data_IF_711776008743
#
_entry.id   IF_711776008743
#
_cell.length_a   1.000
_cell.length_b   1.000
_cell.length_c   1.000
_cell.angle_alpha   90.00
_cell.angle_beta   90.00
_cell.angle_gamma   90.00
#
_symmetry.space_group_name_H-M   'P 1'
#
loop_
_entity.id
_entity.type
_entity.pdbx_description
1 polymer ?
#
# COMPACT_ATOMS: atom_id res chain seq x y z
N UNK A 1 78.48 -10.43 -20.26
CA UNK A 1 77.17 -11.07 -19.59
C UNK A 1 76.29 -11.17 -20.54
N UNK A 2 76.21 -12.77 -20.79
CA UNK A 2 75.29 -12.70 -22.05
C UNK A 2 73.89 -13.41 -21.18
N UNK A 3 72.94 -12.40 -21.25
CA UNK A 3 71.79 -12.44 -20.30
C UNK A 3 70.93 -13.61 -20.70
N UNK A 4 70.50 -14.53 -20.29
CA UNK A 4 70.28 -15.94 -20.69
C UNK A 4 68.42 -15.64 -20.89
N UNK A 5 68.13 -16.09 -22.59
CA UNK A 5 66.42 -16.05 -22.67
C UNK A 5 65.51 -16.60 -22.84
N UNK A 6 65.77 -18.08 -21.81
CA UNK A 6 64.77 -18.65 -21.24
C UNK A 6 64.30 -17.83 -20.29
N UNK A 7 64.99 -16.99 -19.04
CA UNK A 7 64.14 -16.57 -18.26
C UNK A 7 63.50 -15.47 -18.46
N UNK A 8 63.34 -14.83 -19.77
CA UNK A 8 62.66 -13.95 -20.42
C UNK A 8 61.19 -14.49 -20.30
N UNK A 9 60.97 -15.38 -20.86
CA UNK A 9 59.46 -16.39 -21.71
C UNK A 9 59.18 -17.28 -20.36
N UNK A 10 59.82 -16.98 -19.29
CA UNK A 10 59.49 -17.70 -17.53
C UNK A 10 58.75 -16.19 -16.85
N UNK A 11 59.39 -15.52 -17.13
CA UNK A 11 58.73 -14.47 -16.79
C UNK A 11 57.55 -13.93 -17.14
N UNK A 12 57.17 -13.82 -18.65
CA UNK A 12 56.19 -13.39 -19.28
C UNK A 12 54.74 -14.06 -19.22
N UNK A 13 55.06 -15.83 -19.26
CA UNK A 13 54.24 -16.82 -18.85
C UNK A 13 53.60 -16.37 -17.39
N UNK A 14 54.25 -15.69 -16.77
CA UNK A 14 53.71 -16.07 -15.26
C UNK A 14 52.79 -14.66 -15.18
N UNK A 15 53.08 -13.48 -15.79
CA UNK A 15 52.31 -12.15 -15.91
C UNK A 15 50.85 -12.67 -16.90
N UNK A 16 50.95 -13.27 -17.89
CA UNK A 16 50.02 -13.43 -18.40
C UNK A 16 48.82 -14.41 -17.46
N UNK A 17 49.17 -15.22 -16.81
CA UNK A 17 48.15 -16.37 -15.80
C UNK A 17 47.90 -15.48 -14.59
N UNK A 18 47.71 -14.54 -14.50
CA UNK A 18 47.71 -13.44 -13.13
C UNK A 18 46.24 -12.86 -13.62
N UNK A 19 45.85 -12.66 -15.32
CA UNK A 19 44.65 -12.12 -15.51
C UNK A 19 43.71 -12.64 -15.85
N UNK A 20 43.57 -13.46 -15.80
CA UNK A 20 42.82 -14.52 -15.89
C UNK A 20 41.68 -15.00 -15.15
N UNK A 21 41.27 -14.49 -13.55
CA UNK A 21 40.20 -14.57 -12.66
C UNK A 21 39.91 -13.22 -12.25
N UNK A 22 39.37 -12.23 -13.40
CA UNK A 22 38.14 -11.53 -12.46
C UNK A 22 37.06 -12.28 -13.15
N UNK A 23 36.59 -13.27 -12.21
CA UNK A 23 35.10 -14.03 -12.64
C UNK A 23 34.08 -12.40 -12.88
N UNK A 24 33.92 -12.17 -13.21
CA UNK A 24 32.52 -10.80 -13.40
C UNK A 24 31.50 -11.94 -12.36
N UNK A 25 31.12 -11.13 -10.97
CA UNK A 25 30.31 -11.91 -10.35
C UNK A 25 29.24 -11.59 -11.37
N UNK A 26 28.49 -12.18 -12.14
CA UNK A 26 26.65 -11.91 -13.15
C UNK A 26 26.31 -11.52 -12.01
N UNK A 27 25.15 -10.47 -12.44
CA UNK A 27 24.32 -10.22 -10.91
C UNK A 27 23.37 -11.21 -11.36
N UNK A 28 23.08 -11.56 -9.81
CA UNK A 28 22.13 -12.91 -9.98
C UNK A 28 20.70 -12.05 -10.60
N UNK A 29 19.85 -12.72 -11.36
CA UNK A 29 18.58 -12.20 -12.24
C UNK A 29 17.62 -12.18 -10.79
N UNK A 30 17.03 -10.52 -11.04
CA UNK A 30 15.97 -10.55 -9.82
C UNK A 30 15.62 -11.68 -9.75
N UNK A 31 14.65 -12.19 -10.77
CA UNK A 31 13.88 -13.65 -10.42
C UNK A 31 14.24 -14.56 -9.71
N UNK A 32 15.53 -15.41 -9.91
CA UNK A 32 16.58 -16.02 -8.88
C UNK A 32 16.53 -15.55 -7.44
N UNK A 33 16.66 -14.00 -7.27
CA UNK A 33 16.42 -13.56 -6.06
C UNK A 33 15.25 -13.46 -5.48
N UNK A 34 14.19 -13.22 -6.16
CA UNK A 34 13.15 -12.96 -5.86
C UNK A 34 12.44 -14.67 -5.14
N UNK A 35 12.51 -15.66 -5.28
CA UNK A 35 12.24 -16.54 -5.09
C UNK A 35 12.81 -17.65 -4.17
N UNK A 36 14.32 -17.03 -3.74
CA UNK A 36 15.24 -17.27 -2.56
C UNK A 36 14.52 -17.41 -1.23
N UNK A 37 14.70 -18.94 -0.75
CA UNK A 37 13.68 -18.94 0.13
C UNK A 37 15.10 -19.48 1.52
N UNK A 38 16.34 -19.55 1.15
CA UNK A 38 17.48 -19.94 1.71
C UNK A 38 17.60 -19.17 3.31
N UNK A 39 18.18 -20.09 4.67
CA UNK A 39 18.37 -19.65 5.64
C UNK A 39 18.96 -18.41 5.46
N UNK A 40 20.44 -18.15 4.57
CA UNK A 40 21.06 -17.00 4.10
C UNK A 40 20.55 -15.77 3.73
N UNK A 41 19.22 -16.02 3.11
CA UNK A 41 17.98 -15.23 2.34
C UNK A 41 18.66 -13.26 2.83
N UNK A 42 18.77 -13.24 4.08
CA UNK A 42 18.85 -11.98 4.35
C UNK A 42 20.31 -11.66 4.60
N UNK A 43 20.65 -12.11 4.74
CA UNK A 43 22.71 -12.18 4.51
C UNK A 43 23.12 -11.42 3.28
N UNK A 44 22.20 -12.41 2.35
CA UNK A 44 22.53 -12.18 0.53
C UNK A 44 22.21 -10.91 0.50
N UNK A 45 20.75 -10.73 0.44
CA UNK A 45 20.19 -9.50 0.20
C UNK A 45 20.89 -8.35 0.89
N UNK A 46 21.62 -8.45 2.36
CA UNK A 46 21.65 -7.52 2.65
C UNK A 46 23.91 -6.84 1.95
N UNK A 47 24.25 -8.15 1.73
CA UNK A 47 25.29 -8.21 1.05
C UNK A 47 25.41 -7.19 -0.16
N UNK A 48 24.42 -7.61 -1.26
CA UNK A 48 23.91 -6.76 -2.34
C UNK A 48 23.35 -5.37 -2.37
N UNK A 49 22.90 -5.40 -1.17
CA UNK A 49 22.36 -4.41 -0.82
C UNK A 49 23.27 -2.90 -0.54
N UNK A 50 23.97 -3.27 0.37
CA UNK A 50 25.43 -2.75 0.73
C UNK A 50 26.32 -1.84 -0.62
N UNK A 51 26.32 -2.94 -2.11
CA UNK A 51 26.59 -2.88 -3.08
C UNK A 51 26.00 -1.84 -3.86
N UNK A 52 24.53 -1.52 -3.82
CA UNK A 52 23.87 -1.05 -5.00
C UNK A 52 23.67 0.43 -3.72
N UNK A 53 23.87 0.30 -2.08
CA UNK A 53 23.95 1.63 -1.69
C UNK A 53 22.77 2.32 -1.55
N UNK A 54 21.92 2.04 -2.46
CA UNK A 54 20.63 2.83 -2.19
C UNK A 54 19.21 1.77 -2.97
N UNK A 55 17.61 2.29 -2.47
CA UNK A 55 16.45 1.64 -3.05
C UNK A 55 15.63 3.12 -3.21
N UNK A 56 15.05 2.69 -3.94
CA UNK A 56 14.05 3.84 -4.95
C UNK A 56 12.58 3.52 -4.05
N UNK A 57 12.04 4.39 -3.79
CA UNK A 57 10.72 4.16 -2.73
C UNK A 57 9.26 4.94 -3.39
N UNK A 58 8.35 4.25 -3.84
CA UNK A 58 7.39 4.81 -4.28
C UNK A 58 6.47 4.68 -3.36
N UNK A 59 5.77 5.33 -2.47
CA UNK A 59 4.77 4.81 -1.50
C UNK A 59 3.66 6.18 -1.17
N UNK A 60 1.78 5.18 -0.73
CA UNK A 60 1.08 6.08 -0.61
C UNK A 60 0.98 6.62 1.04
N UNK A 61 1.92 5.94 2.05
CA UNK A 61 1.76 6.15 3.57
C UNK A 61 1.78 7.44 3.80
N UNK A 62 0.84 7.54 4.37
CA UNK A 62 1.32 9.58 5.16
C UNK A 62 2.63 9.89 5.37
N UNK A 63 3.36 11.25 5.51
CA UNK A 63 4.46 11.37 5.58
C UNK A 63 5.25 10.82 6.99
N UNK A 64 4.73 11.22 7.65
CA UNK A 64 5.07 10.47 9.10
C UNK A 64 5.34 9.22 9.10
N UNK A 65 4.60 8.42 8.50
CA UNK A 65 4.39 7.06 8.53
C UNK A 65 5.65 6.27 7.65
N UNK A 66 5.43 7.25 6.32
CA UNK A 66 6.49 6.45 5.39
C UNK A 66 8.24 6.88 6.48
N UNK A 67 7.91 8.33 6.61
CA UNK A 67 9.48 8.78 7.70
C UNK A 67 9.76 7.69 8.72
N UNK A 68 8.62 7.40 9.64
CA UNK A 68 9.43 6.58 10.63
C UNK A 68 9.59 4.92 10.00
N UNK A 69 8.70 4.33 8.89
CA UNK A 69 9.42 3.42 8.19
C UNK A 69 11.05 3.08 7.93
N UNK A 70 11.16 4.37 6.94
CA UNK A 70 12.24 4.80 5.97
C UNK A 70 13.04 4.69 6.78
N UNK A 71 13.32 6.00 8.35
CA UNK A 71 14.56 5.57 8.93
C UNK A 71 15.01 4.64 9.63
N UNK A 72 13.65 3.82 10.31
CA UNK A 72 13.83 2.46 10.48
C UNK A 72 14.59 1.67 9.79
N UNK A 73 14.73 1.63 8.75
CA UNK A 73 14.67 0.40 7.51
C UNK A 73 16.97 1.10 7.19
N UNK A 74 16.62 2.33 6.71
CA UNK A 74 18.31 2.98 6.94
C UNK A 74 19.02 2.95 7.87
N UNK A 75 18.22 3.12 9.70
CA UNK A 75 19.20 2.62 11.00
C UNK A 75 19.82 0.99 10.45
N UNK A 76 18.55 0.14 10.37
CA UNK A 76 18.73 -0.85 10.25
C UNK A 76 20.34 -1.54 9.80
N UNK A 77 20.16 -0.82 8.07
CA UNK A 77 20.76 -1.21 7.06
C UNK A 77 22.10 -0.88 7.05
N UNK A 78 21.65 0.67 6.69
CA UNK A 78 22.59 1.64 6.48
C UNK A 78 22.33 1.89 4.88
N UNK A 79 21.40 1.52 4.38
CA UNK A 79 21.13 1.86 2.84
C UNK A 79 20.04 2.98 2.85
N UNK A 80 20.73 3.97 2.21
CA UNK A 80 20.10 4.46 1.77
C UNK A 80 18.73 4.24 0.82
N UNK A 81 17.22 5.39 1.37
CA UNK A 81 15.98 5.33 0.27
C UNK A 81 15.82 6.59 -0.04
N UNK A 82 15.71 6.70 -0.79
CA UNK A 82 14.92 7.52 -2.10
C UNK A 82 13.89 7.38 -2.40
N UNK A 83 12.97 8.50 -2.03
CA UNK A 83 11.41 8.23 -1.30
C UNK A 83 11.20 9.40 -2.85
N UNK A 84 9.76 9.03 -3.35
CA UNK A 84 8.91 9.81 -4.18
C UNK A 84 7.95 9.25 -3.25
N UNK A 85 6.81 10.43 -2.76
CA UNK A 85 5.21 10.21 -1.94
C UNK A 85 4.43 10.85 -3.55
N UNK A 86 2.79 9.76 -3.46
CA UNK A 86 1.66 10.30 -4.22
C UNK A 86 0.42 9.81 -3.29
N UNK A 87 -0.24 10.09 -4.14
CA UNK A 87 -1.75 9.00 -4.17
C UNK A 87 -1.52 7.72 -4.91
N UNK A 88 -2.37 6.65 -4.34
CA UNK A 88 -2.22 5.46 -4.84
C UNK A 88 -2.51 5.44 -6.04
N UNK A 89 -3.23 6.32 -6.80
CA UNK A 89 -3.59 6.34 -8.17
C UNK A 89 -2.28 7.28 -8.82
N UNK A 90 -1.67 8.29 -8.51
CA UNK A 90 -0.63 8.83 -9.04
C UNK A 90 0.73 7.81 -8.86
N UNK A 91 0.67 7.03 -8.10
CA UNK A 91 1.64 6.03 -8.14
C UNK A 91 1.66 5.06 -9.14
N UNK A 92 0.45 4.60 -9.55
CA UNK A 92 0.06 3.79 -10.47
C UNK A 92 0.47 4.13 -11.60
N UNK A 93 -0.26 5.86 -11.93
CA UNK A 93 -0.22 6.35 -13.26
C UNK A 93 1.39 6.61 -13.65
N UNK A 94 2.43 6.62 -12.72
CA UNK A 94 3.37 7.40 -12.45
C UNK A 94 4.36 6.31 -13.05
N UNK A 95 3.96 4.97 -12.51
CA UNK A 95 4.57 3.91 -12.86
C UNK A 95 4.71 3.22 -14.06
N UNK A 96 3.47 3.41 -14.63
CA UNK A 96 2.56 3.04 -16.12
C UNK A 96 3.47 3.92 -17.19
N UNK A 97 3.62 5.11 -16.82
CA UNK A 97 4.06 6.20 -17.66
C UNK A 97 5.78 6.08 -17.38
N UNK A 98 6.57 5.92 -16.74
CA UNK A 98 7.63 5.66 -16.58
C UNK A 98 8.16 4.11 -17.42
N UNK A 99 7.22 3.16 -16.98
CA UNK A 99 8.02 1.70 -18.19
C UNK A 99 7.06 1.90 -19.50
N UNK A 100 6.49 2.62 -19.77
CA UNK A 100 5.92 3.10 -21.43
C UNK A 100 7.10 3.88 -22.07
N UNK A 101 7.44 4.57 -21.37
CA UNK A 101 8.73 5.28 -21.34
C UNK A 101 10.41 4.65 -21.77
N UNK A 102 9.97 3.32 -21.32
CA UNK A 102 11.37 2.27 -20.64
C UNK A 102 12.37 3.27 -19.64
N UNK A 103 11.80 3.90 -18.79
CA UNK A 103 12.33 4.06 -17.54
C UNK A 103 12.08 3.30 -16.30
N UNK A 104 12.71 3.02 -15.75
CA UNK A 104 13.00 2.43 -14.63
C UNK A 104 13.50 2.84 -13.35
N UNK A 105 12.94 3.54 -12.69
CA UNK A 105 13.87 4.73 -11.80
C UNK A 105 12.80 3.74 -10.18
N UNK A 106 11.75 3.48 -9.71
CA UNK A 106 11.80 2.75 -8.76
C UNK A 106 12.17 1.53 -8.89
N UNK A 107 12.12 1.05 -7.50
CA UNK A 107 12.63 -0.23 -6.92
C UNK A 107 11.14 -1.03 -6.26
N UNK A 108 10.85 -0.22 -5.65
CA UNK A 108 9.46 -0.80 -4.95
C UNK A 108 8.45 -0.21 -4.57
N UNK A 109 6.94 -0.25 -5.10
CA UNK A 109 5.82 0.39 -4.81
C UNK A 109 5.11 -0.22 -3.48
N UNK A 110 4.53 1.08 -2.92
CA UNK A 110 4.23 0.85 -1.33
C UNK A 110 2.74 1.18 -1.73
N UNK A 111 1.16 1.13 -2.15
CA UNK A 111 0.32 1.48 -2.27
C UNK A 111 -0.79 0.34 -1.95
N UNK A 112 -1.98 0.90 -2.32
CA UNK A 112 -3.42 0.05 -2.13
C UNK A 112 -3.81 -1.09 -3.40
N UNK A 113 -4.48 -2.29 -2.66
CA UNK A 113 -3.93 -3.42 -3.78
C UNK A 113 -4.92 -2.53 -5.24
N UNK A 114 -5.90 -2.32 -4.98
CA UNK A 114 -6.83 -2.06 -6.14
C UNK A 114 -5.99 -0.88 -7.17
N UNK A 115 -4.72 -0.05 -6.92
CA UNK A 115 -3.75 -0.12 -7.70
C UNK A 115 -2.68 -0.73 -7.74
N UNK A 116 -2.39 -1.78 -6.90
CA UNK A 116 -1.24 -2.86 -7.73
C UNK A 116 -1.70 -3.65 -8.13
N UNK A 117 -3.16 -4.15 -8.45
CA UNK A 117 -3.60 -5.22 -9.01
C UNK A 117 -3.27 -4.80 -10.71
N UNK A 118 -3.42 -3.93 -11.12
CA UNK A 118 -3.28 -2.70 -12.40
C UNK A 118 -1.86 -3.33 -12.61
N UNK A 119 -1.18 -3.09 -12.28
CA UNK A 119 0.56 -2.84 -12.04
C UNK A 119 1.05 -4.26 -12.32
N UNK A 120 0.55 -5.27 -11.39
CA UNK A 120 0.44 -6.61 -12.10
C UNK A 120 0.23 -7.18 -13.74
N UNK A 121 -1.11 -6.38 -13.82
CA UNK A 121 -1.88 -7.03 -14.90
C UNK A 121 -0.91 -6.63 -16.22
N UNK A 122 -0.53 -5.42 -16.00
CA UNK A 122 0.28 -4.69 -16.77
C UNK A 122 2.08 -5.14 -16.90
N UNK A 123 2.31 -6.20 -15.96
CA UNK A 123 3.55 -6.91 -15.74
C UNK A 123 4.42 -5.95 -15.58
N UNK A 124 4.31 -4.96 -14.45
CA UNK A 124 4.94 -4.36 -14.22
C UNK A 124 5.97 -4.83 -12.69
N UNK A 125 5.26 -5.66 -12.05
CA UNK A 125 5.69 -6.13 -10.77
C UNK A 125 5.98 -7.31 -10.71
N UNK A 126 7.49 -8.29 -10.11
CA UNK A 126 7.74 -9.30 -10.00
C UNK A 126 7.03 -9.94 -9.29
N UNK A 127 6.90 -11.26 -9.44
CA UNK A 127 6.60 -12.41 -8.45
C UNK A 127 7.71 -12.71 -7.10
N UNK A 128 7.41 -12.64 -6.27
CA UNK A 128 8.34 -12.74 -4.53
C UNK A 128 7.70 -13.73 -4.29
N UNK A 129 8.41 -14.46 -3.73
CA UNK A 129 8.20 -15.73 -2.83
C UNK A 129 9.13 -15.23 -1.74
N UNK A 130 8.77 -15.30 -0.16
CA UNK A 130 9.80 -14.94 0.68
C UNK A 130 9.51 -15.48 2.22
N UNK A 131 10.17 -16.15 2.41
CA UNK A 131 9.95 -16.37 4.24
C UNK A 131 9.20 -15.42 5.16
N UNK A 132 9.59 -14.50 4.40
CA UNK A 132 9.20 -12.93 5.44
C UNK A 132 7.85 -13.13 5.40
N UNK A 133 6.95 -13.69 4.60
CA UNK A 133 5.63 -13.31 4.59
C UNK A 133 5.34 -14.21 5.22
N UNK A 134 5.62 -15.62 6.19
CA UNK A 134 5.47 -16.49 6.61
C UNK A 134 4.73 -16.38 8.07
N UNK A 135 3.39 -16.21 8.34
CA UNK A 135 2.37 -15.91 9.29
C UNK A 135 1.48 -14.72 9.23
N UNK A 136 1.69 -14.26 7.81
CA UNK A 136 0.43 -13.48 7.14
C UNK A 136 -0.36 -13.92 7.18
N UNK A 137 -1.93 -13.12 7.44
CA UNK A 137 -3.29 -13.65 7.27
C UNK A 137 -3.10 -14.66 5.79
N UNK A 138 -3.74 -15.17 5.04
CA UNK A 138 -3.82 -15.85 4.04
C UNK A 138 -4.15 -14.96 2.85
N UNK A 139 -5.36 -13.88 3.39
CA UNK A 139 -5.33 -12.66 2.26
C UNK A 139 -4.50 -11.72 2.29
N UNK A 140 -3.45 -11.62 2.56
CA UNK A 140 -2.30 -10.98 2.50
C UNK A 140 -1.48 -11.04 1.22
N UNK A 141 -1.24 -12.59 1.01
CA UNK A 141 -0.87 -13.02 -0.41
C UNK A 141 -1.48 -13.32 -1.36
N UNK A 142 -1.40 -12.78 -1.89
CA UNK A 142 -1.95 -13.14 -3.63
C UNK A 142 -1.93 -13.87 -4.63
N UNK A 143 -2.46 -14.41 -4.82
CA UNK A 143 -1.90 -16.17 -5.78
C UNK A 143 -0.84 -15.95 -7.04
N UNK A 144 -0.56 -14.52 -7.16
CA UNK A 144 0.00 -14.08 -8.65
C UNK A 144 1.24 -14.00 -7.85
N UNK A 145 1.89 -13.62 -6.42
CA UNK A 145 2.51 -13.29 -5.78
C UNK A 145 3.90 -11.94 -6.24
N UNK A 146 2.50 -10.90 -7.14
CA UNK A 146 2.86 -9.60 -7.53
C UNK A 146 3.57 -8.40 -6.33
N UNK A 147 2.35 -8.54 -5.53
CA UNK A 147 2.80 -8.21 -4.45
C UNK A 147 2.00 -8.60 -3.28
N UNK A 148 2.89 -8.45 -1.73
CA UNK A 148 2.10 -8.27 -0.61
C UNK A 148 1.13 -7.63 0.16
N UNK A 149 0.53 -8.18 0.56
CA UNK A 149 -0.03 -7.11 1.73
C UNK A 149 0.74 -6.82 3.02
N UNK A 150 0.93 -5.69 3.42
CA UNK A 150 1.49 -4.78 4.90
C UNK A 150 0.67 -4.69 5.77
N UNK A 151 -0.52 -4.06 5.18
CA UNK A 151 -1.12 -3.51 6.73
C UNK A 151 -2.78 -4.04 5.53
N UNK A 152 -3.45 -3.90 6.34
CA UNK A 152 -5.26 -2.76 5.87
C UNK A 152 -5.19 -1.71 6.12
N UNK A 153 -5.90 -1.02 5.06
CA UNK A 153 -6.83 -0.42 5.11
C UNK A 153 -8.51 -0.55 5.57
N UNK A 154 -8.52 -0.40 6.27
CA UNK A 154 -10.45 -0.61 7.16
C UNK A 154 -10.80 0.83 7.15
N UNK A 155 -11.99 0.42 6.22
CA UNK A 155 -13.17 1.97 5.67
C UNK A 155 -13.94 1.36 7.12
N UNK A 156 -14.10 3.11 7.58
CA UNK A 156 -14.68 3.35 8.44
C UNK A 156 -15.65 4.85 8.41
N UNK A 157 -16.58 5.27 9.00
CA UNK A 157 -16.85 6.19 9.20
C UNK A 157 -16.59 7.10 10.21
N UNK A 158 -16.36 8.39 10.34
CA UNK A 158 -15.98 9.31 11.38
C UNK A 158 -16.89 10.44 11.68
N UNK A 159 -16.90 10.73 12.95
CA UNK A 159 -17.55 11.37 13.00
C UNK A 159 -17.35 12.70 13.77
N UNK A 160 -17.82 13.79 14.21
CA UNK A 160 -16.61 14.88 15.23
C UNK A 160 -17.38 15.37 16.47
N UNK A 161 -17.22 14.58 17.39
CA UNK A 161 -17.60 14.64 18.96
C UNK A 161 -18.31 16.48 19.65
N UNK A 162 -17.85 17.09 18.81
CA UNK A 162 -18.13 18.32 19.75
C UNK A 162 -19.43 18.61 18.65
N UNK A 163 -19.86 18.10 17.12
CA UNK A 163 -21.05 18.34 17.01
C UNK A 163 -22.32 17.25 17.08
N UNK A 164 -21.62 15.76 17.04
CA UNK A 164 -22.50 14.26 17.18
C UNK A 164 -22.23 13.93 18.49
N UNK A 165 -23.21 13.95 19.18
CA UNK A 165 -22.91 13.32 20.88
C UNK A 165 -22.77 11.75 20.18
N UNK A 166 -22.03 10.72 21.28
CA UNK A 166 -22.03 9.64 21.02
C UNK A 166 -23.14 9.10 20.60
N UNK A 167 -24.44 9.14 21.86
CA UNK A 167 -25.32 8.88 21.35
C UNK A 167 -26.45 8.96 20.48
N UNK A 168 -26.02 9.62 19.76
CA UNK A 168 -26.66 10.27 18.55
C UNK A 168 -26.20 9.78 17.37
N UNK A 169 -24.82 9.11 17.11
CA UNK A 169 -24.12 8.62 16.06
C UNK A 169 -24.97 7.30 15.28
N UNK A 170 -24.96 7.63 14.00
CA UNK A 170 -25.55 6.44 13.43
C UNK A 170 -25.07 5.21 13.97
N UNK A 171 -25.72 4.09 13.62
CA UNK A 171 -25.55 2.23 13.82
C UNK A 171 -25.43 1.70 12.51
N UNK A 172 -26.45 1.94 11.38
CA UNK A 172 -26.66 1.74 10.34
C UNK A 172 -26.43 2.50 9.63
N UNK A 173 -26.51 2.46 8.17
CA UNK A 173 -26.40 2.66 6.47
C UNK A 173 -27.61 3.42 6.84
N UNK A 174 -28.46 2.46 7.21
CA UNK A 174 -30.11 3.04 7.24
C UNK A 174 -30.25 4.14 7.94
N UNK A 175 -29.95 4.30 9.41
CA UNK A 175 -30.15 5.66 9.82
C UNK A 175 -29.55 6.79 9.27
N UNK A 176 -28.82 6.72 8.25
CA UNK A 176 -28.33 8.19 7.58
C UNK A 176 -29.75 8.87 6.64
N UNK A 177 -30.44 8.14 6.59
CA UNK A 177 -31.59 8.47 5.60
C UNK A 177 -32.20 9.04 6.69
N UNK A 178 -32.27 9.67 8.06
CA UNK A 178 -32.75 10.53 8.51
C UNK A 178 -32.48 12.12 8.10
N UNK A 179 -33.05 12.69 8.72
CA UNK A 179 -33.36 13.78 8.10
C UNK A 179 -32.54 15.10 9.10
N UNK A 180 -32.02 14.80 10.21
CA UNK A 180 -30.64 14.89 11.27
C UNK A 180 -29.47 15.16 10.24
N UNK A 181 -29.21 14.29 9.37
CA UNK A 181 -28.03 14.02 8.80
C UNK A 181 -28.01 15.05 7.56
N UNK A 182 -28.41 16.12 7.31
CA UNK A 182 -28.67 16.80 5.84
C UNK A 182 -27.68 18.36 5.94
N UNK A 183 -26.86 18.19 4.87
CA UNK A 183 -25.54 18.80 5.07
C UNK A 183 -24.86 18.25 6.09
N UNK A 184 -24.65 17.43 6.49
CA UNK A 184 -23.42 16.54 7.62
C UNK A 184 -22.58 15.55 6.95
N UNK A 185 -23.19 15.39 5.80
CA UNK A 185 -22.72 13.93 5.33
C UNK A 185 -21.23 14.33 4.51
N UNK A 186 -20.03 13.57 4.55
CA UNK A 186 -18.85 13.67 3.63
C UNK A 186 -18.45 12.24 3.23
N UNK A 187 -18.06 11.82 1.85
CA UNK A 187 -17.46 10.65 1.70
C UNK A 187 -16.16 10.82 0.35
N UNK A 188 -15.50 10.32 0.26
CA UNK A 188 -14.22 10.09 -0.39
C UNK A 188 -14.69 9.91 -1.91
N UNK A 189 -13.68 10.47 -2.75
CA UNK A 189 -14.02 10.48 -4.06
C UNK A 189 -14.05 9.50 -4.82
N UNK A 190 -12.46 8.04 -4.47
CA UNK A 190 -12.19 7.35 -5.34
C UNK A 190 -12.50 6.09 -4.31
N UNK A 191 -14.10 6.04 -3.86
CA UNK A 191 -14.05 5.08 -2.93
C UNK A 191 -14.78 3.83 -3.81
N UNK A 192 -15.08 3.93 -4.39
CA UNK A 192 -15.83 2.90 -5.85
C UNK A 192 -15.25 1.35 -5.21
N UNK A 193 -13.95 0.69 -4.82
CA UNK A 193 -14.25 -0.30 -4.22
C UNK A 193 -15.02 -0.70 -3.20
N UNK A 194 -14.90 0.41 -2.17
CA UNK A 194 -15.58 0.22 -1.05
C UNK A 194 -17.25 0.24 -1.64
N UNK A 195 -17.77 1.15 -2.23
CA UNK A 195 -19.16 1.00 -2.85
C UNK A 195 -19.22 -0.63 -2.80
N UNK A 196 -18.73 -1.25 -3.63
CA UNK A 196 -18.83 -2.75 -4.65
C UNK A 196 -18.73 -3.49 -3.50
N UNK A 197 -17.84 -3.27 -2.46
CA UNK A 197 -17.79 -4.37 -1.42
C UNK A 197 -19.50 -4.37 -0.52
N UNK A 198 -19.27 -3.10 -0.13
CA UNK A 198 -20.63 -2.76 1.00
C UNK A 198 -21.84 -2.97 -0.23
N UNK A 199 -22.13 -2.75 -1.10
CA UNK A 199 -23.73 -3.39 -1.51
C UNK A 199 -23.66 -4.45 -2.63
N UNK A 200 -22.17 -5.24 -2.39
CA UNK A 200 -22.40 -6.64 -2.84
C UNK A 200 -22.95 -7.88 -1.87
N UNK A 201 -22.46 -7.12 -0.49
CA UNK A 201 -23.27 -7.83 1.04
C UNK A 201 -24.69 -7.59 1.25
N UNK A 202 -25.31 -6.07 0.55
CA UNK A 202 -26.32 -5.75 0.63
C UNK A 202 -27.40 -5.89 -0.41
N UNK A 203 -26.63 -6.68 -1.63
CA UNK A 203 -27.19 -6.72 -3.24
C UNK A 203 -27.75 -5.90 -3.42
N UNK A 204 -27.29 -5.47 -4.66
CA UNK A 204 -26.50 -4.67 -5.21
C UNK A 204 -27.68 -3.43 -5.46
N UNK A 205 -28.89 -4.26 -6.01
CA UNK A 205 -29.72 -2.77 -6.57
C UNK A 205 -30.72 -2.12 -5.02
N UNK A 206 -30.64 -3.22 -4.06
CA UNK A 206 -30.59 -2.71 -2.66
C UNK A 206 -29.98 -2.09 -2.33
N UNK A 207 -28.76 -2.43 -1.89
CA UNK A 207 -27.57 -1.56 -1.61
C UNK A 207 -27.20 0.16 -2.50
N UNK A 208 -27.45 0.35 -3.45
CA UNK A 208 -27.42 1.29 -4.66
C UNK A 208 -28.43 2.38 -4.02
N UNK A 209 -29.58 1.34 -4.21
CA UNK A 209 -31.09 2.51 -3.91
C UNK A 209 -31.03 2.93 -2.47
N UNK A 210 -30.36 2.35 -1.31
CA UNK A 210 -29.70 2.92 0.24
C UNK A 210 -28.88 4.08 -0.07
N UNK A 211 -28.08 3.98 -0.66
CA UNK A 211 -27.48 5.55 -1.00
C UNK A 211 -27.86 6.61 -1.67
N UNK A 212 -28.65 6.31 -2.73
CA UNK A 212 -29.47 7.15 -3.69
C UNK A 212 -30.19 7.74 -2.46
N UNK A 213 -31.31 7.16 -1.51
CA UNK A 213 -32.02 7.78 -0.72
C UNK A 213 -31.32 8.44 0.33
N UNK A 214 -30.11 7.92 0.55
CA UNK A 214 -29.45 8.98 1.13
C UNK A 214 -28.67 10.23 0.93
N UNK A 215 -28.11 10.07 -0.32
CA UNK A 215 -27.72 11.27 -0.65
C UNK A 215 -28.61 12.41 -1.47
N UNK A 216 -29.79 11.43 -1.67
CA UNK A 216 -31.26 12.19 -2.25
C UNK A 216 -32.17 13.34 -1.06
N UNK A 217 -31.81 12.48 0.37
CA UNK A 217 -32.71 13.27 1.74
C UNK A 217 -32.01 14.23 2.02
N UNK A 218 -30.04 14.09 2.45
CA UNK A 218 -29.61 14.80 2.70
C UNK A 218 -28.30 15.59 1.96
N UNK A 219 -28.37 15.21 0.70
CA UNK A 219 -26.80 15.81 0.59
C UNK A 219 -25.48 15.03 0.89
N UNK A 220 -24.89 15.34 0.24
CA UNK A 220 -23.80 14.59 1.05
C UNK A 220 -22.32 15.36 0.41
N UNK A 221 -21.25 15.54 1.05
CA UNK A 221 -20.05 16.29 0.54
C UNK A 221 -18.59 15.68 -0.41
N UNK A 222 -18.29 15.90 -1.21
CA UNK A 222 -17.51 14.49 -1.76
C UNK A 222 -15.97 15.41 -1.80
N UNK A 223 -15.13 14.56 -1.34
CA UNK A 223 -13.28 15.25 -1.02
C UNK A 223 -12.56 14.41 -1.74
N UNK A 224 -11.31 14.84 -1.96
CA UNK A 224 -10.31 13.78 -2.46
C UNK A 224 -9.22 13.85 -1.39
N UNK A 225 -9.13 12.53 -1.31
CA UNK A 225 -8.11 11.96 0.04
C UNK A 225 -8.72 12.45 1.02
N UNK A 226 -8.18 10.59 1.33
CA UNK A 226 -9.02 10.33 2.84
C UNK A 226 -8.37 11.12 4.38
N UNK A 227 -7.00 11.33 4.15
CA UNK A 227 -6.31 12.09 5.04
C UNK A 227 -7.12 13.79 5.18
N UNK A 228 -6.76 14.03 4.00
CA UNK A 228 -8.13 15.68 4.15
C UNK A 228 -9.41 15.48 5.11
N UNK A 229 -10.43 14.42 4.38
CA UNK A 229 -11.30 14.34 4.62
C UNK A 229 -11.61 13.78 6.08
N UNK A 230 -10.72 13.17 6.89
CA UNK A 230 -10.50 12.59 8.05
C UNK A 230 -10.31 14.53 8.63
N UNK A 231 -9.45 15.19 8.47
CA UNK A 231 -9.24 16.37 8.82
C UNK A 231 -10.32 17.32 9.13
N UNK A 232 -11.00 17.28 7.69
CA UNK A 232 -12.27 17.94 7.60
C UNK A 232 -13.56 17.62 8.62
N UNK A 233 -13.56 16.05 8.88
CA UNK A 233 -14.39 15.82 10.43
C UNK A 233 -13.81 16.28 11.49
N UNK A 234 -12.74 16.44 11.65
CA UNK A 234 -11.65 17.06 13.13
C UNK A 234 -12.12 18.67 12.89
N UNK A 235 -11.81 19.06 12.22
CA UNK A 235 -12.24 20.90 12.23
C UNK A 235 -14.12 20.63 12.11
N UNK A 236 -14.40 19.87 11.53
CA UNK A 236 -16.33 20.00 11.95
C UNK A 236 -16.25 20.88 10.57
N UNK A 237 -15.21 20.82 9.68
CA UNK A 237 -16.21 21.30 7.98
C UNK A 237 -17.27 20.27 7.45
N UNK A 238 -16.85 19.10 7.72
CA UNK A 238 -17.44 17.46 7.63
C UNK A 238 -17.93 17.01 9.12
N UNK A 239 -19.11 16.81 9.53
CA UNK A 239 -19.81 16.48 10.64
C UNK A 239 -19.68 15.36 10.80
N UNK A 240 -19.83 14.23 9.84
CA UNK A 240 -19.72 13.02 9.73
C UNK A 240 -19.78 12.57 8.28
N UNK A 241 -18.41 11.58 8.38
CA UNK A 241 -17.27 11.29 6.85
C UNK A 241 -18.10 9.47 6.86
N UNK A 242 -18.80 9.02 5.76
CA UNK A 242 -19.57 7.91 5.57
C UNK A 242 -17.75 6.59 5.40
N UNK A 243 -16.66 7.49 4.35
CA UNK A 243 -15.51 6.61 4.58
C UNK A 243 -14.43 7.22 4.86
N UNK A 244 -13.51 6.73 5.54
CA UNK A 244 -12.15 6.98 5.71
C UNK A 244 -11.46 6.02 6.24
N UNK A 245 -10.06 6.08 6.63
CA UNK A 245 -9.42 4.74 6.98
C UNK A 245 -9.06 4.89 8.53
N UNK A 246 -9.23 3.89 9.09
CA UNK A 246 -9.51 3.93 10.59
C UNK A 246 -8.10 4.46 11.31
N UNK A 247 -6.84 4.04 10.61
CA UNK A 247 -5.66 4.94 11.20
C UNK A 247 -5.38 6.43 11.28
N UNK A 248 -6.43 7.06 10.17
CA UNK A 248 -6.16 8.41 10.03
C UNK A 248 -6.96 8.56 11.18
N UNK A 249 -8.12 8.29 11.66
CA UNK A 249 -9.05 8.97 12.67
C UNK A 249 -8.67 8.38 13.99
N UNK A 250 -7.65 7.53 14.41
CA UNK A 250 -7.12 7.16 15.36
C UNK A 250 -5.73 8.20 15.76
N UNK A 251 -5.37 8.55 14.40
CA UNK A 251 -3.77 9.59 14.96
C UNK A 251 -4.51 11.05 15.03
N UNK A 252 -5.54 11.84 14.74
CA UNK A 252 -6.40 12.74 14.81
C UNK A 252 -6.86 12.86 16.64
N UNK A 253 -7.21 11.63 17.05
CA UNK A 253 -8.05 11.33 18.00
C UNK A 253 -6.36 11.53 19.18
N UNK A 254 -5.57 10.99 18.79
CA UNK A 254 -4.13 10.49 19.36
C UNK A 254 -3.57 12.26 19.92
N UNK A 255 -3.78 12.95 18.60
CA UNK A 255 -3.59 14.78 18.48
C UNK A 255 -4.62 15.66 19.14
N UNK A 256 -5.78 14.77 19.60
CA UNK A 256 -6.67 15.69 20.84
C UNK A 256 -7.83 16.09 19.67
N UNK A 257 -7.80 15.92 18.64
CA UNK A 257 -8.70 16.34 18.06
C UNK A 257 -10.30 15.71 18.29
N UNK A 258 -11.31 16.53 17.88
CA UNK A 258 -12.69 15.85 18.71
C UNK A 258 -13.57 14.93 17.65
N UNK A 259 -12.83 13.58 17.33
CA UNK A 259 -13.44 13.02 16.43
C UNK A 259 -13.34 11.64 16.75
N UNK A 260 -14.25 10.57 16.60
CA UNK A 260 -14.36 9.20 16.99
C UNK A 260 -14.81 8.32 15.82
N UNK A 261 -14.42 7.01 16.10
CA UNK A 261 -14.58 6.04 14.74
C UNK A 261 -16.33 5.53 14.75
N UNK A 262 -16.66 4.90 13.66
CA UNK A 262 -18.04 5.11 13.27
C UNK A 262 -17.94 3.13 12.11
N UNK A 263 -18.06 2.17 12.99
CA UNK A 263 -18.01 0.96 12.50
C UNK A 263 -19.36 0.53 12.16
N UNK A 264 -20.01 0.72 10.52
CA UNK A 264 -21.00 0.95 10.55
C UNK A 264 -20.94 -0.53 9.11
N UNK A 265 -22.02 -1.70 9.91
CA UNK A 265 -21.59 -2.83 9.03
C UNK A 265 -22.35 -3.11 7.61
N UNK A 266 -21.29 -3.44 6.71
CA UNK A 266 -20.06 -4.36 6.69
C UNK A 266 -18.88 -3.63 6.60
N UNK A 267 -18.30 -4.07 7.38
CA UNK A 267 -16.62 -3.15 7.73
C UNK A 267 -15.94 -3.98 7.03
N UNK A 268 -15.44 -2.93 5.97
CA UNK A 268 -14.81 -3.31 4.53
C UNK A 268 -13.41 -3.20 4.83
N UNK A 269 -11.88 -4.08 4.13
CA UNK A 269 -10.82 -4.10 4.41
C UNK A 269 -10.60 -3.82 3.05
N UNK A 270 -9.24 -3.28 2.50
CA UNK A 270 -8.42 -2.75 1.47
C UNK A 270 -7.36 -3.74 1.59
N UNK A 271 -6.90 -5.13 1.51
CA UNK A 271 -5.19 -4.86 1.14
C UNK A 271 -4.67 -3.60 0.76
N UNK A 272 -3.24 -3.45 1.48
CA UNK A 272 -2.41 -2.86 1.03
C UNK A 272 -1.21 -2.82 1.38
N UNK A 273 -0.13 -2.88 0.55
CA UNK A 273 1.55 -3.76 0.50
C UNK A 273 1.86 -3.16 -0.15
N UNK A 274 2.88 -3.60 -0.85
CA UNK A 274 4.48 -3.76 -1.36
C UNK A 274 4.67 -4.23 -2.46
N UNK A 275 5.17 -4.42 -3.66
CA UNK A 275 5.84 -5.17 -4.76
C UNK A 275 7.01 -4.40 -5.45
N UNK A 276 7.79 -5.48 -5.52
CA UNK A 276 8.99 -4.84 -6.18
C UNK A 276 8.77 -5.50 -7.48
N UNK A 277 9.32 -4.00 -8.38
CA UNK A 277 9.43 -3.98 -10.28
C UNK A 277 10.09 -4.79 -10.37
N UNK A 278 9.68 -5.14 -12.04
CA UNK A 278 10.48 -6.41 -12.86
C UNK A 278 12.17 -5.45 -13.48
N UNK A 279 11.66 -4.49 -13.25
CA UNK A 279 13.31 -4.15 -13.66
C UNK A 279 14.04 -2.65 -12.72
N UNK A 280 14.07 -3.34 -11.27
CA UNK A 280 14.24 -2.53 -10.36
C UNK A 280 15.87 -2.59 -10.40
N UNK A 281 16.10 -1.01 -10.54
CA UNK A 281 17.78 -1.10 -10.07
C UNK A 281 18.72 -1.55 -9.83
N UNK A 282 17.99 -1.31 -7.88
CA UNK A 282 18.44 -2.25 -7.08
C UNK A 282 18.35 -3.76 -6.37
N UNK A 283 17.60 -4.51 -7.39
CA UNK A 283 17.54 -6.02 -6.54
C UNK A 283 17.41 -6.00 -5.44
N UNK A 284 18.30 -6.49 -4.96
CA UNK A 284 18.99 -6.32 -3.54
C UNK A 284 18.38 -5.71 -2.48
N UNK A 285 18.15 -4.29 -2.93
CA UNK A 285 17.95 -3.73 -2.08
C UNK A 285 16.15 -3.21 -1.73
N UNK A 286 15.61 -3.64 -3.13
CA UNK A 286 14.60 -4.12 -3.22
C UNK A 286 13.79 -5.04 -2.40
N UNK A 287 14.46 -6.06 -2.67
CA UNK A 287 13.70 -7.42 -1.96
C UNK A 287 14.35 -7.28 0.08
N UNK A 288 15.22 -6.38 0.28
CA UNK A 288 15.21 -6.48 1.50
C UNK A 288 14.35 -5.38 1.85
N UNK A 289 13.87 -4.56 1.16
CA UNK A 289 13.57 -3.40 1.80
C UNK A 289 11.88 -4.40 1.45
N UNK A 290 11.46 -4.96 0.53
CA UNK A 290 10.43 -5.50 0.63
C UNK A 290 10.03 -6.31 2.27
N UNK A 291 10.92 -7.40 2.02
CA UNK A 291 10.98 -8.56 3.37
C UNK A 291 11.12 -7.65 4.78
N UNK A 292 11.52 -6.54 5.01
CA UNK A 292 11.37 -5.25 5.89
C UNK A 292 9.92 -4.95 6.23
N UNK A 293 9.39 -4.64 4.80
CA UNK A 293 7.78 -4.24 5.16
C UNK A 293 7.16 -5.13 5.85
N UNK A 294 7.27 -6.89 5.53
CA UNK A 294 6.52 -7.98 5.55
C UNK A 294 7.03 -8.29 7.12
N UNK A 295 7.98 -7.73 7.58
CA UNK A 295 8.83 -8.12 9.64
C UNK A 295 8.47 -6.78 10.00
N UNK A 296 9.24 -5.95 10.27
CA UNK A 296 10.13 -5.45 11.49
C UNK A 296 8.58 -3.89 11.05
N UNK A 297 8.57 -3.27 9.76
CA UNK A 297 7.41 -2.39 9.48
C UNK A 297 6.40 -2.30 9.89
N UNK A 298 5.94 -3.67 9.99
CA UNK A 298 4.52 -4.61 10.07
C UNK A 298 4.28 -3.86 11.93
N UNK A 299 4.79 -3.98 12.73
CA UNK A 299 5.25 -3.81 13.93
C UNK A 299 5.56 -1.33 14.22
N UNK A 300 5.75 -1.16 13.27
CA UNK A 300 6.27 0.38 13.22
C UNK A 300 4.74 0.93 12.66
N UNK A 301 4.05 0.27 11.87
CA UNK A 301 3.25 0.71 11.28
C UNK A 301 1.69 0.48 12.48
N UNK A 302 1.91 -0.79 13.20
CA UNK A 302 0.85 -0.72 13.82
C UNK A 302 0.83 0.03 15.27
N UNK A 303 2.18 0.78 15.58
CA UNK A 303 2.18 1.67 17.16
C UNK A 303 2.16 2.47 16.59
N UNK A 304 1.64 2.70 15.15
CA UNK A 304 0.67 4.12 14.60
C UNK A 304 -0.63 3.94 14.14
N UNK A 305 -1.16 3.22 14.21
CA UNK A 305 -2.61 3.05 14.69
C UNK A 305 -2.83 2.04 13.11
N UNK A 306 -2.09 1.30 12.40
CA UNK A 306 -1.97 0.79 11.31
C UNK A 306 -2.55 -0.85 11.91
N UNK A 307 -3.33 -1.46 10.92
CA UNK A 307 -3.86 -2.89 10.93
C UNK A 307 -2.82 -3.96 10.17
N UNK A 308 -2.22 -4.22 10.97
CA UNK A 308 -0.84 -5.16 10.24
C UNK A 308 -1.61 -6.48 9.73
N UNK A 309 -0.65 -7.04 8.59
CA UNK A 309 -1.62 -8.49 8.15
C UNK A 309 -1.05 -9.52 8.75
N UNK A 310 0.04 -9.58 10.38
CA UNK A 310 0.55 -10.41 10.76
C UNK A 310 -0.21 -10.48 12.24
N UNK A 311 -1.11 -11.33 12.11
CA UNK A 311 -2.15 -10.77 13.61
C UNK A 311 -1.35 -11.15 14.62
N UNK A 312 0.25 -11.81 14.46
CA UNK A 312 0.62 -11.97 16.21
C UNK A 312 1.31 -10.51 16.62
N UNK A 313 1.13 -9.27 15.86
CA UNK A 313 1.27 -8.26 16.45
C UNK A 313 0.37 -7.39 16.67
N UNK A 314 -0.97 -7.51 15.72
CA UNK A 314 -2.33 -6.99 16.14
C UNK A 314 -3.07 -7.84 15.89
N UNK A 315 -4.19 -7.73 16.86
CA UNK A 315 -5.17 -8.58 16.80
C UNK A 315 -6.39 -7.81 15.79
N UNK A 316 -6.75 -8.55 14.11
CA UNK A 316 -7.69 -8.23 13.42
C UNK A 316 -9.17 -7.50 14.17
N UNK A 317 -9.59 -6.41 13.46
CA UNK A 317 -11.16 -6.12 14.09
C UNK A 317 -11.84 -7.29 13.52
N UNK A 318 -13.06 -7.63 14.08
CA UNK A 318 -13.96 -9.04 13.71
C UNK A 318 -14.86 -8.40 12.43
N UNK A 319 -14.96 -9.56 11.79
CA UNK A 319 -16.46 -9.57 10.90
C UNK A 319 -15.64 -8.73 9.74
N UNK A 320 -14.54 -8.45 9.50
CA UNK A 320 -14.20 -7.69 7.93
C UNK A 320 -14.49 -8.59 6.40
N UNK A 321 -14.57 -7.49 6.15
CA UNK A 321 -14.96 -8.24 4.26
C UNK A 321 -14.04 -7.79 3.88
N UNK A 322 -13.21 -8.06 2.81
CA UNK A 322 -12.40 -7.67 2.46
C UNK A 322 -12.56 -7.75 0.68
N UNK A 323 -12.34 -6.63 0.21
CA UNK A 323 -12.49 -5.70 -1.17
C UNK A 323 -11.84 -7.05 -2.49
N UNK A 324 -13.30 -7.78 -3.26
CA UNK A 324 -12.18 -8.55 -4.16
C UNK A 324 -12.43 -7.59 -5.31
N UNK A 325 -10.51 -7.26 -4.98
CA UNK A 325 -9.81 -6.88 -5.91
C UNK A 325 -9.73 -7.35 -7.03
N UNK A 326 -9.69 -8.74 -7.71
CA UNK A 326 -9.76 -9.08 -8.90
C UNK A 326 -11.30 -8.67 -9.46
N UNK A 327 -12.44 -8.75 -8.73
CA UNK A 327 -13.45 -7.81 -9.16
C UNK A 327 -13.74 -7.16 -9.98
N UNK A 328 -13.12 -5.62 -8.78
CA UNK A 328 -12.89 -4.42 -8.79
C UNK A 328 -11.99 -4.39 -9.77
N UNK A 329 -11.08 -4.74 -10.30
CA UNK A 329 -10.62 -4.81 -11.43
C UNK A 329 -11.15 -5.08 -13.20
N UNK A 330 -11.66 -5.82 -13.10
CA UNK A 330 -12.53 -6.41 -14.40
C UNK A 330 -13.91 -5.44 -14.60
N UNK A 331 -14.73 -4.93 -12.89
CA UNK A 331 -15.68 -3.92 -13.23
C UNK A 331 -15.65 -2.80 -13.12
N UNK A 332 -14.23 -1.92 -13.14
CA UNK A 332 -13.83 -1.26 -12.10
C UNK A 332 -14.70 0.17 -12.40
N UNK A 333 -14.57 0.20 -14.09
CA UNK A 333 -15.84 1.37 -14.85
C UNK A 333 -16.68 1.65 -14.73
N UNK A 334 -17.78 0.30 -14.33
CA UNK A 334 -19.09 0.42 -13.51
C UNK A 334 -18.98 0.78 -12.44
N UNK A 335 -18.16 0.24 -11.59
CA UNK A 335 -18.15 1.21 -10.36
C UNK A 335 -18.23 2.16 -10.08
N UNK A 336 -16.89 2.49 -10.64
CA UNK A 336 -16.40 3.94 -10.88
C UNK A 336 -17.85 5.12 -11.17
N UNK A 337 -18.46 4.36 -12.03
CA UNK A 337 -19.84 5.05 -13.36
C UNK A 337 -20.65 5.26 -11.80
N UNK A 338 -20.69 3.73 -10.95
CA UNK A 338 -22.31 3.92 -9.95
C UNK A 338 -22.09 4.70 -9.07
N UNK A 339 -20.73 4.90 -8.72
CA UNK A 339 -20.48 5.76 -7.25
C UNK A 339 -20.32 7.07 -7.77
N UNK A 340 -20.12 7.74 -9.44
CA UNK A 340 -20.10 9.39 -9.52
C UNK A 340 -21.69 9.35 -9.81
N UNK A 341 -22.37 8.76 -9.79
CA UNK A 341 -24.20 8.75 -10.12
C UNK A 341 -24.55 8.79 -9.17
N UNK A 342 -24.51 7.96 -7.87
CA UNK A 342 -24.57 8.01 -6.68
C UNK A 342 -24.49 9.12 -5.63
N UNK A 343 -22.88 9.31 -5.95
CA UNK A 343 -22.40 10.49 -4.77
C UNK A 343 -22.13 11.89 -5.47
N UNK A 344 -21.42 12.05 -6.48
CA UNK A 344 -20.85 12.92 -7.41
C UNK A 344 -21.67 14.06 -7.63
N UNK A 345 -22.73 13.28 -8.57
CA UNK A 345 -23.63 14.11 -9.98
C UNK A 345 -24.85 14.52 -8.64
N UNK A 346 -25.65 14.25 -7.62
CA UNK A 346 -26.44 14.74 -6.78
C UNK A 346 -25.90 15.83 -6.06
N UNK A 347 -24.57 16.34 -6.24
CA UNK A 347 -24.21 17.00 -5.37
C UNK A 347 -24.46 18.97 -5.76
N UNK A 348 -25.21 18.88 -7.20
CA UNK A 348 -24.95 19.88 -8.25
C UNK A 348 -26.18 20.51 -7.76
#
# INVERSE_FOLDING_TARGET
>A
MMWNPQLRAMALAAMLAAVGFCAHARAQPLSELADYSGPDRTARLLAGAKREGTVTLYSSLTLADQSAVVGAFQAKYGIKVQQWRGSSEDIRSRALTEYAAGRFEADVAETSGSEMEPMVREQLLQPVTTPAAAGLIPQAIMPHHGWIATRLSVFVGAYNTDIIKPADAPKSYEDLRAPKWKGKLGIEVDDANWLLTVVGEMGEEKGLRLFHDIVAANGISVRKGHTLLANFVGSGEVPLALTTYSYHVEQLKREGAPVELLYLPPVVALPTGAGVFRKAPHPHAALLLLDFYLTDAQKILADRDSVPTDPRIKALPKDLIFVDLPKYLDEGDKWTKLFNETFVKQTR
#
